data_IF_023129920697
#
_entry.id   IF_023129920697
#
_cell.length_a   1.000
_cell.length_b   1.000
_cell.length_c   1.000
_cell.angle_alpha   90.00
_cell.angle_beta   90.00
_cell.angle_gamma   90.00
#
_symmetry.space_group_name_H-M   'P 1'
#
loop_
_entity.id
_entity.type
_entity.pdbx_description
1 polymer ?
#
# COMPACT_ATOMS: atom_id res chain seq x y z
N UNK A 1 -19.18 -1.01 6.09
CA UNK A 1 -19.98 -1.79 7.60
C UNK A 1 -18.54 -1.72 8.66
N UNK A 2 -19.03 -1.33 9.80
CA UNK A 2 -17.95 -1.24 10.82
C UNK A 2 -17.71 -2.81 11.57
N UNK A 3 -16.70 -2.76 12.05
CA UNK A 3 -15.62 -4.26 12.60
C UNK A 3 -14.93 -4.22 13.55
N UNK A 4 -14.90 -4.84 14.65
CA UNK A 4 -13.52 -4.71 15.31
C UNK A 4 -12.50 -5.64 14.87
N UNK A 5 -11.48 -4.72 15.16
CA UNK A 5 -9.98 -5.53 14.66
C UNK A 5 -8.89 -5.19 15.59
N UNK A 6 -8.40 -5.53 16.29
CA UNK A 6 -6.88 -5.20 17.12
C UNK A 6 -5.48 -5.66 16.69
N UNK A 7 -4.64 -5.09 16.06
CA UNK A 7 -3.55 -5.00 15.29
C UNK A 7 -2.73 -5.18 16.92
N UNK A 8 -2.12 -5.72 17.14
CA UNK A 8 -0.50 -6.05 18.03
C UNK A 8 0.81 -6.36 16.83
N UNK A 9 1.39 -5.01 17.44
CA UNK A 9 2.82 -5.21 17.03
C UNK A 9 3.46 -5.36 18.22
N UNK A 10 3.38 -6.77 18.70
CA UNK A 10 4.51 -6.80 20.04
C UNK A 10 5.37 -7.59 19.35
N UNK A 11 6.74 -7.54 19.31
CA UNK A 11 7.67 -8.15 20.22
C UNK A 11 7.74 -8.87 21.09
N UNK A 12 7.91 -10.04 21.57
CA UNK A 12 8.10 -11.43 21.89
C UNK A 12 7.30 -11.07 23.90
N UNK A 13 6.55 -11.53 24.11
CA UNK A 13 5.88 -11.71 25.63
C UNK A 13 4.62 -12.26 25.92
N UNK A 14 4.59 -13.38 26.43
CA UNK A 14 3.43 -14.22 27.32
C UNK A 14 2.01 -14.35 26.51
N UNK A 15 1.60 -15.35 26.76
CA UNK A 15 0.37 -16.01 27.00
C UNK A 15 -0.67 -15.65 27.85
N UNK A 16 -1.62 -14.90 27.70
CA UNK A 16 -3.12 -14.82 28.31
C UNK A 16 -4.27 -15.28 27.78
N UNK A 17 -4.27 -16.41 28.33
CA UNK A 17 -6.25 -17.20 28.01
C UNK A 17 -6.64 -16.71 29.14
N UNK A 18 -7.88 -15.72 28.50
CA UNK A 18 -9.42 -15.62 29.17
C UNK A 18 -10.00 -15.97 28.19
N UNK A 19 -11.36 -16.21 28.96
CA UNK A 19 -12.52 -16.97 28.47
C UNK A 19 -13.32 -16.51 27.32
N UNK A 20 -14.06 -16.84 26.29
CA UNK A 20 -14.90 -16.37 25.20
C UNK A 20 -16.22 -16.36 25.30
N UNK A 21 -16.46 -14.54 25.65
CA UNK A 21 -17.69 -14.46 25.51
C UNK A 21 -17.40 -13.04 25.22
N UNK A 22 -17.73 -12.80 24.21
CA UNK A 22 -17.74 -11.07 23.29
C UNK A 22 -17.14 -11.30 21.50
N UNK A 23 -18.14 -10.57 20.95
CA UNK A 23 -17.76 -10.37 19.58
C UNK A 23 -16.53 -9.56 19.18
N UNK A 24 -15.23 -10.67 19.34
CA UNK A 24 -13.83 -10.38 19.43
C UNK A 24 -13.88 -10.90 17.57
N UNK A 25 -12.91 -10.25 16.98
CA UNK A 25 -12.01 -10.85 15.67
C UNK A 25 -10.73 -11.61 15.94
N UNK A 26 -10.85 -12.35 16.58
CA UNK A 26 -9.20 -13.46 16.83
C UNK A 26 -9.17 -14.70 16.96
N UNK A 27 -8.05 -15.65 16.59
CA UNK A 27 -7.41 -16.76 16.90
C UNK A 27 -6.12 -16.90 16.51
N UNK A 28 -5.28 -16.54 17.08
CA UNK A 28 -3.74 -16.40 17.09
C UNK A 28 -3.30 -17.66 16.98
N UNK A 29 -2.32 -18.31 16.28
CA UNK A 29 -1.39 -19.47 16.08
C UNK A 29 -0.56 -19.01 15.41
N UNK A 30 0.64 -19.05 16.43
CA UNK A 30 2.26 -19.04 16.34
C UNK A 30 2.64 -20.79 15.73
N UNK A 31 3.33 -21.33 14.77
CA UNK A 31 3.86 -22.57 14.31
C UNK A 31 4.89 -22.08 14.24
N UNK A 32 5.74 -22.47 15.46
CA UNK A 32 7.42 -22.04 15.49
C UNK A 32 7.94 -24.09 15.35
N UNK A 33 8.11 -23.44 14.00
CA UNK A 33 9.12 -24.96 13.66
C UNK A 33 10.29 -24.92 13.52
N UNK A 34 11.31 -24.97 14.04
CA UNK A 34 12.94 -25.20 14.03
C UNK A 34 13.54 -24.36 13.07
N UNK A 35 14.22 -23.34 13.05
CA UNK A 35 15.32 -22.66 12.22
C UNK A 35 14.78 -21.80 10.83
N UNK A 36 13.65 -21.65 10.59
CA UNK A 36 13.45 -20.01 9.63
C UNK A 36 12.01 -19.88 10.05
N UNK A 37 11.77 -18.67 10.54
CA UNK A 37 10.79 -18.18 11.04
C UNK A 37 9.69 -17.55 10.16
N UNK A 38 8.59 -18.89 9.87
CA UNK A 38 7.59 -18.58 8.90
C UNK A 38 6.39 -18.35 9.83
N UNK A 39 6.09 -17.31 10.09
CA UNK A 39 4.74 -17.20 10.75
C UNK A 39 3.87 -16.78 9.78
N UNK A 40 2.81 -17.72 10.09
CA UNK A 40 1.60 -17.71 9.50
C UNK A 40 0.39 -16.87 10.49
N UNK A 41 0.09 -15.63 9.90
CA UNK A 41 -0.89 -14.99 10.31
C UNK A 41 -2.26 -14.91 9.72
N UNK A 42 -3.11 -15.22 10.35
CA UNK A 42 -4.38 -15.51 10.22
C UNK A 42 -5.57 -14.12 10.55
N UNK A 43 -5.94 -13.36 9.67
CA UNK A 43 -7.32 -12.32 10.22
C UNK A 43 -8.25 -13.19 9.76
N UNK A 44 -9.40 -13.14 10.62
CA UNK A 44 -10.84 -13.03 10.65
C UNK A 44 -11.48 -12.21 10.28
N UNK A 45 -12.43 -12.12 9.49
CA UNK A 45 -13.43 -11.14 9.47
C UNK A 45 -14.65 -11.65 9.75
N UNK A 46 -15.37 -12.28 10.82
CA UNK A 46 -16.62 -12.86 11.04
C UNK A 46 -18.16 -12.57 9.91
N UNK A 47 -17.92 -11.17 10.39
CA UNK A 47 -19.26 -10.32 9.83
C UNK A 47 -19.73 -10.61 8.11
N UNK A 48 -18.31 -11.18 7.44
CA UNK A 48 -18.45 -11.02 6.35
C UNK A 48 -18.10 -12.63 5.93
N UNK A 49 -17.70 -13.24 6.84
CA UNK A 49 -17.31 -15.06 6.96
C UNK A 49 -15.96 -15.27 6.76
N UNK A 50 -15.06 -14.14 6.20
CA UNK A 50 -14.01 -14.29 5.50
C UNK A 50 -12.91 -14.43 6.01
N UNK A 51 -12.09 -15.49 5.41
CA UNK A 51 -10.62 -15.83 6.82
C UNK A 51 -9.58 -15.97 5.82
N UNK A 52 -8.57 -14.82 6.33
CA UNK A 52 -7.46 -14.92 5.60
C UNK A 52 -6.54 -15.05 5.98
N UNK A 53 -5.45 -15.29 5.29
CA UNK A 53 -3.98 -16.05 5.31
C UNK A 53 -2.78 -15.19 4.96
N UNK A 54 -2.38 -14.35 6.05
CA UNK A 54 -0.96 -13.48 5.46
C UNK A 54 -0.09 -15.25 5.57
N UNK A 55 0.45 -15.65 4.29
CA UNK A 55 1.26 -16.60 4.21
C UNK A 55 2.55 -15.63 4.31
N UNK A 56 2.83 -14.65 4.05
CA UNK A 56 4.20 -13.77 4.19
C UNK A 56 4.01 -12.65 4.50
N UNK A 57 5.29 -12.45 5.20
CA UNK A 57 5.71 -10.39 5.27
C UNK A 57 6.21 -10.40 4.48
N UNK A 58 6.11 -9.03 4.19
CA UNK A 58 6.92 -8.53 2.79
C UNK A 58 8.02 -8.32 3.54
N UNK A 59 8.82 -8.60 3.20
CA UNK A 59 10.24 -8.67 3.60
C UNK A 59 11.71 -7.72 2.84
N UNK A 60 10.80 -7.85 1.62
CA UNK A 60 11.21 -7.07 0.28
C UNK A 60 10.67 -5.86 -0.05
N UNK A 61 9.60 -5.00 0.67
CA UNK A 61 8.69 -3.98 0.01
C UNK A 61 10.13 -2.59 -0.65
N UNK A 62 10.78 -3.05 0.46
CA UNK A 62 12.03 -1.51 0.57
C UNK A 62 13.30 -1.94 0.24
N UNK A 63 13.82 -1.37 -0.92
CA UNK A 63 15.03 -2.04 -1.60
C UNK A 63 16.17 -1.52 -0.76
N UNK A 64 17.22 -2.03 -1.18
CA UNK A 64 18.68 -1.27 -0.62
C UNK A 64 18.51 0.14 -0.41
N UNK A 65 19.27 0.64 0.42
CA UNK A 65 19.71 1.73 0.20
C UNK A 65 18.56 3.14 0.15
N UNK A 66 17.05 2.38 1.01
CA UNK A 66 16.15 3.42 0.42
C UNK A 66 16.53 4.48 1.08
N UNK A 67 15.65 5.64 0.21
CA UNK A 67 15.82 6.87 0.85
C UNK A 67 14.94 7.83 0.58
N UNK A 68 14.35 8.21 1.97
CA UNK A 68 13.41 9.80 2.26
C UNK A 68 13.89 11.01 2.30
N UNK A 69 13.02 11.80 1.36
CA UNK A 69 13.69 13.10 1.54
C UNK A 69 12.18 14.05 2.03
N UNK A 70 12.46 15.21 2.57
CA UNK A 70 11.52 16.04 2.73
C UNK A 70 12.71 17.48 2.97
N UNK A 71 11.54 18.55 2.64
CA UNK A 71 12.12 19.89 2.48
C UNK A 71 11.87 20.79 3.76
N UNK A 72 12.87 21.49 4.09
CA UNK A 72 12.77 22.58 5.43
C UNK A 72 12.13 23.42 5.00
N UNK A 73 11.55 24.32 6.15
CA UNK A 73 10.83 25.99 5.93
C UNK A 73 11.61 26.48 4.80
N UNK A 74 12.84 26.71 4.76
CA UNK A 74 13.44 27.26 3.85
C UNK A 74 13.68 26.79 2.30
N UNK A 75 13.13 25.57 2.08
CA UNK A 75 13.04 24.83 0.78
C UNK A 75 14.32 24.07 0.50
N UNK A 76 15.09 23.58 1.46
CA UNK A 76 16.74 22.62 1.78
C UNK A 76 15.90 21.49 1.54
N UNK A 77 16.55 20.28 0.80
CA UNK A 77 16.16 18.96 0.94
C UNK A 77 16.70 18.14 2.07
N UNK A 78 16.37 17.40 3.06
CA UNK A 78 16.52 16.78 3.43
C UNK A 78 16.59 15.29 3.31
N UNK A 79 17.72 14.49 3.04
CA UNK A 79 17.41 13.47 2.61
C UNK A 79 18.00 12.35 3.88
N UNK A 80 17.13 11.38 4.61
CA UNK A 80 17.20 10.35 5.47
C UNK A 80 17.49 9.25 4.92
N UNK A 81 18.31 8.68 5.04
CA UNK A 81 18.74 6.85 4.84
C UNK A 81 18.61 6.34 5.93
N UNK A 82 17.32 5.32 5.93
CA UNK A 82 17.16 4.39 7.06
C UNK A 82 17.24 3.21 6.36
N UNK A 83 18.66 2.71 7.35
CA UNK A 83 19.51 1.35 6.51
C UNK A 83 18.64 0.32 7.54
N UNK A 84 17.92 1.12 8.21
CA UNK A 84 17.48 0.21 9.45
C UNK A 84 16.01 0.16 9.67
N UNK A 85 15.70 -0.20 8.31
CA UNK A 85 13.53 0.02 7.86
C UNK A 85 13.45 -1.31 8.60
N UNK A 86 13.24 -1.70 9.99
CA UNK A 86 13.40 -2.81 10.35
C UNK A 86 11.97 -3.31 11.55
N UNK A 87 10.70 -2.20 10.97
CA UNK A 87 9.49 -2.11 11.16
C UNK A 87 8.49 -3.06 9.70
N UNK A 88 8.42 -4.54 9.60
CA UNK A 88 7.76 -5.25 8.99
C UNK A 88 6.67 -4.98 9.21
N UNK A 89 5.43 -4.23 8.43
CA UNK A 89 4.11 -3.99 8.76
C UNK A 89 3.40 -4.29 7.77
N UNK A 90 3.80 -4.14 6.56
CA UNK A 90 3.46 -4.66 5.26
C UNK A 90 3.40 -6.29 5.13
N UNK A 91 1.88 -6.92 4.50
CA UNK A 91 1.94 -8.24 4.32
C UNK A 91 1.07 -8.22 2.99
N UNK A 92 1.53 -9.42 2.56
CA UNK A 92 0.40 -10.40 1.22
C UNK A 92 0.14 -11.82 1.73
N UNK A 93 -1.38 -11.90 1.17
CA UNK A 93 -1.93 -13.55 1.62
C UNK A 93 -2.75 -13.47 0.70
N UNK A 94 -3.58 -14.51 0.82
CA UNK A 94 -4.58 -15.21 0.28
C UNK A 94 -5.89 -15.53 1.26
N UNK A 95 -6.93 -15.10 1.10
CA UNK A 95 -8.69 -15.59 1.37
C UNK A 95 -8.78 -17.70 1.33
N UNK A 96 -9.04 -17.74 2.47
CA UNK A 96 -8.82 -18.96 2.87
C UNK A 96 -10.72 -19.61 1.82
N UNK A 97 -10.49 -20.56 0.80
CA UNK A 97 -11.00 -21.12 0.01
C UNK A 97 -11.38 -20.16 -1.29
N UNK A 98 -10.83 -19.17 -1.33
CA UNK A 98 -10.93 -18.29 -2.68
C UNK A 98 -9.21 -18.45 -3.31
N UNK A 99 -9.23 -19.74 -4.66
CA UNK A 99 -7.70 -19.97 -4.94
C UNK A 99 -6.92 -18.52 -5.37
N UNK A 100 -7.81 -17.95 -6.23
CA UNK A 100 -8.05 -16.76 -7.14
C UNK A 100 -7.83 -15.44 -6.02
N UNK A 101 -8.29 -15.48 -4.89
CA UNK A 101 -8.21 -14.27 -3.99
C UNK A 101 -6.58 -13.88 -3.85
N UNK A 102 -6.62 -12.17 -3.58
CA UNK A 102 -5.53 -11.92 -3.11
C UNK A 102 -5.68 -10.40 -2.31
N UNK A 103 -4.73 -10.70 -1.34
CA UNK A 103 -4.92 -9.40 0.05
C UNK A 103 -3.58 -8.80 0.00
N UNK A 104 -3.54 -8.02 0.26
CA UNK A 104 -2.18 -6.73 0.68
C UNK A 104 -2.74 -5.70 1.78
N UNK A 105 -2.08 -5.79 3.18
CA UNK A 105 -2.49 -5.48 4.17
C UNK A 105 -1.18 -4.77 4.52
N UNK A 106 -1.53 -3.26 5.36
CA UNK A 106 -0.49 -2.47 6.33
C UNK A 106 -1.22 -2.81 7.44
N UNK A 107 -0.39 -2.77 8.51
CA UNK A 107 -0.69 -3.39 10.33
C UNK A 107 -0.28 -2.15 10.80
N UNK A 108 0.85 -1.03 10.15
CA UNK A 108 1.51 0.13 11.27
C UNK A 108 0.75 0.75 11.57
N UNK A 109 -0.27 1.02 11.17
CA UNK A 109 -1.29 2.17 12.12
C UNK A 109 -2.18 1.77 11.89
N UNK A 110 -3.07 0.63 12.77
CA UNK A 110 -4.29 -0.77 13.00
C UNK A 110 -4.31 -1.06 11.13
N UNK A 111 -4.92 -2.15 10.78
CA UNK A 111 -4.89 -2.81 9.71
C UNK A 111 -5.62 -2.21 8.67
N UNK A 112 -5.34 -1.73 7.43
CA UNK A 112 -5.85 -1.24 6.18
C UNK A 112 -5.23 -2.04 5.13
N UNK A 113 -6.14 -2.16 4.10
CA UNK A 113 -5.73 -2.60 2.57
C UNK A 113 -6.91 -3.24 1.84
N UNK A 114 -6.68 -4.09 0.77
CA UNK A 114 -7.06 -4.45 0.08
C UNK A 114 -6.95 -6.12 0.13
N UNK A 115 -8.87 -6.53 -0.24
CA UNK A 115 -8.74 -7.78 -0.17
C UNK A 115 -9.86 -8.31 -1.28
N UNK A 116 -8.95 -8.93 -2.12
CA UNK A 116 -9.88 -9.21 -3.51
C UNK A 116 -10.31 -11.03 -3.37
N UNK A 117 -11.53 -11.45 -3.44
CA UNK A 117 -12.07 -12.42 -3.28
C UNK A 117 -11.68 -12.90 -4.38
N UNK A 118 -12.12 -12.42 -5.97
CA UNK A 118 -12.12 -13.01 -7.11
C UNK A 118 -11.91 -11.43 -8.29
N UNK A 119 -12.17 -11.29 -9.32
CA UNK A 119 -11.84 -10.42 -10.32
C UNK A 119 -13.33 -8.97 -9.91
N UNK A 120 -13.85 -9.53 -9.33
CA UNK A 120 -15.29 -8.12 -9.48
C UNK A 120 -15.16 -8.03 -8.16
N UNK A 121 -14.87 -8.96 -6.80
CA UNK A 121 -15.30 -8.58 -5.67
C UNK A 121 -13.75 -8.23 -4.50
N UNK A 122 -13.83 -6.83 -4.55
CA UNK A 122 -12.63 -6.41 -4.01
C UNK A 122 -13.02 -5.37 -3.28
N UNK A 123 -12.21 -5.58 -1.84
CA UNK A 123 -12.91 -4.55 -0.32
C UNK A 123 -11.87 -3.93 -0.12
N UNK A 124 -11.96 -2.62 0.18
CA UNK A 124 -11.25 -2.15 1.07
C UNK A 124 -11.39 -1.70 2.61
N UNK A 125 -10.07 -2.29 3.31
CA UNK A 125 -10.19 -1.91 4.98
C UNK A 125 -9.52 -0.69 5.44
N UNK A 126 -10.02 -0.25 6.09
CA UNK A 126 -9.35 0.99 6.92
C UNK A 126 -9.83 1.17 8.31
N UNK A 127 -8.93 1.08 9.64
CA UNK A 127 -9.11 1.93 10.83
C UNK A 127 -9.80 3.04 11.05
N UNK A 128 -10.82 2.91 11.48
CA UNK A 128 -11.49 4.58 12.09
C UNK A 128 -10.64 5.14 13.16
N UNK A 129 -10.13 6.24 12.68
CA UNK A 129 -9.88 7.33 14.15
C UNK A 129 -10.64 7.88 15.20
N UNK A 130 -10.19 7.69 16.21
CA UNK A 130 -10.85 8.31 17.45
C UNK A 130 -12.15 7.21 18.33
N UNK A 131 -12.03 6.43 18.28
CA UNK A 131 -12.87 5.36 18.71
C UNK A 131 -12.42 3.82 19.63
N UNK A 132 -12.48 3.94 20.46
CA UNK A 132 -12.21 2.97 21.57
C UNK A 132 -13.45 1.70 21.65
N UNK A 133 -13.18 0.77 21.76
CA UNK A 133 -12.47 -0.09 20.73
C UNK A 133 -12.28 0.34 19.28
N UNK A 134 -10.72 0.36 18.80
CA UNK A 134 -10.58 0.31 17.75
C UNK A 134 -11.61 -0.54 16.75
N UNK A 135 -12.19 0.32 15.89
CA UNK A 135 -13.26 -0.18 14.61
C UNK A 135 -12.35 0.37 13.54
N UNK A 136 -13.32 -0.83 12.46
CA UNK A 136 -12.17 -0.79 11.16
C UNK A 136 -13.65 -0.53 10.56
N UNK A 137 -13.54 -0.05 8.82
CA UNK A 137 -14.60 0.46 8.39
C UNK A 137 -14.28 -0.56 7.12
N UNK A 138 -14.83 -1.36 6.52
CA UNK A 138 -14.89 -2.57 4.93
C UNK A 138 -15.77 -1.97 4.01
N UNK A 139 -15.40 -1.34 2.90
CA UNK A 139 -16.17 -1.17 1.92
C UNK A 139 -16.31 -1.65 0.55
N UNK A 140 -16.62 -2.11 -0.48
CA UNK A 140 -16.61 -2.67 -1.08
C UNK A 140 -15.98 -1.21 -2.15
N UNK A 141 -14.51 -1.76 -3.11
CA UNK A 141 -13.91 -1.28 -3.52
C UNK A 141 -15.24 -0.03 -4.93
N UNK A 142 -15.89 -0.69 -5.01
CA UNK A 142 -17.42 -0.18 -6.19
C UNK A 142 -18.00 1.02 -5.27
N UNK A 143 -17.88 0.97 -3.77
CA UNK A 143 -18.69 2.02 -2.99
C UNK A 143 -17.87 2.76 -2.32
N UNK A 144 -16.61 3.01 -2.77
CA UNK A 144 -15.27 3.90 -2.37
C UNK A 144 -15.79 5.16 -2.92
N UNK A 145 -15.63 6.70 -2.29
CA UNK A 145 -16.06 7.75 -2.72
C UNK A 145 -14.80 8.09 -3.19
N UNK A 146 -14.80 7.75 -4.19
CA UNK A 146 -13.65 8.39 -5.27
C UNK A 146 -14.10 9.53 -6.04
N UNK A 147 -13.48 10.67 -6.18
CA UNK A 147 -13.92 11.91 -6.67
C UNK A 147 -12.91 11.74 -7.74
N UNK A 148 -13.50 10.88 -9.26
CA UNK A 148 -12.93 10.47 -10.26
C UNK A 148 -12.31 11.87 -11.27
N UNK A 149 -11.31 11.99 -11.32
CA UNK A 149 -10.92 12.67 -12.98
C UNK A 149 -11.33 12.52 -13.89
N UNK A 150 -11.51 13.11 -15.01
CA UNK A 150 -11.66 13.14 -16.12
C UNK A 150 -10.32 12.45 -16.88
N UNK A 151 -10.22 11.24 -17.17
CA UNK A 151 -8.87 11.03 -18.62
C UNK A 151 -9.36 11.25 -19.77
N UNK A 152 -8.81 12.80 -20.62
CA UNK A 152 -9.74 13.44 -21.81
C UNK A 152 -9.49 12.05 -22.95
N UNK A 153 -10.55 11.92 -23.46
CA UNK A 153 -11.52 11.53 -24.39
C UNK A 153 -12.65 11.94 -24.34
N UNK A 154 -13.34 12.97 -25.06
CA UNK A 154 -14.35 13.50 -24.77
C UNK A 154 -15.80 12.72 -24.11
N UNK A 155 -16.05 12.68 -23.27
CA UNK A 155 -17.53 13.00 -22.92
C UNK A 155 -17.49 13.51 -21.74
N UNK A 156 -18.72 14.62 -20.76
CA UNK A 156 -18.95 15.33 -20.04
C UNK A 156 -19.61 14.57 -19.45
N UNK A 157 -19.72 13.04 -18.97
CA UNK A 157 -20.57 13.06 -17.70
C UNK A 157 -19.11 12.17 -16.59
N UNK A 158 -20.09 12.28 -15.52
CA UNK A 158 -19.47 12.29 -14.39
C UNK A 158 -19.01 10.63 -14.76
N UNK A 159 -18.15 10.12 -15.00
CA UNK A 159 -18.18 8.59 -15.00
C UNK A 159 -17.46 8.10 -13.93
N UNK A 160 -18.02 7.31 -12.48
CA UNK A 160 -17.34 7.20 -11.61
C UNK A 160 -16.69 5.74 -12.06
N UNK A 161 -15.31 6.06 -11.83
CA UNK A 161 -14.10 4.99 -12.14
C UNK A 161 -14.09 4.23 -11.45
N UNK A 162 -15.15 3.14 -11.65
CA UNK A 162 -15.20 1.91 -10.47
C UNK A 162 -13.79 1.43 -10.61
N UNK A 163 -13.09 1.50 -9.15
CA UNK A 163 -11.87 0.92 -8.62
C UNK A 163 -12.03 -0.74 -9.23
N UNK A 164 -13.11 -1.83 -8.90
CA UNK A 164 -12.94 -2.65 -9.42
C UNK A 164 -12.79 -2.57 -11.24
N UNK A 165 -12.93 -2.24 -11.92
CA UNK A 165 -12.87 -1.74 -13.54
C UNK A 165 -11.04 -2.00 -13.41
N UNK A 166 -10.48 -1.30 -12.62
CA UNK A 166 -9.25 -1.18 -12.62
C UNK A 166 -8.42 -2.47 -12.13
N UNK A 167 -9.20 -3.22 -10.88
CA UNK A 167 -8.56 -4.57 -10.31
C UNK A 167 -8.99 -5.30 -11.14
N UNK A 168 -9.76 -5.46 -11.84
CA UNK A 168 -10.45 -6.54 -12.82
C UNK A 168 -9.60 -6.80 -13.90
N UNK A 169 -8.98 -5.84 -14.42
CA UNK A 169 -7.63 -6.21 -15.71
C UNK A 169 -6.45 -6.75 -14.99
N UNK A 170 -6.12 -6.67 -13.42
CA UNK A 170 -4.99 -7.05 -13.18
C UNK A 170 -4.99 -8.87 -13.18
N UNK A 171 -6.61 -8.97 -12.64
CA UNK A 171 -7.04 -10.53 -12.84
C UNK A 171 -7.09 -11.32 -14.26
N UNK A 172 -6.96 -10.81 -15.61
CA UNK A 172 -7.42 -10.85 -16.33
C UNK A 172 -6.34 -10.88 -17.18
N UNK A 173 -5.14 -10.81 -16.58
CA UNK A 173 -3.39 -10.23 -17.24
C UNK A 173 -2.94 -12.19 -17.41
N UNK A 174 -2.96 -13.26 -18.27
CA UNK A 174 -2.60 -14.22 -18.19
C UNK A 174 -1.00 -14.12 -18.68
N UNK A 175 -0.23 -14.59 -18.04
CA UNK A 175 1.18 -14.95 -17.72
C UNK A 175 1.45 -15.28 -19.27
N UNK A 176 1.90 -14.51 -20.66
CA UNK A 176 2.66 -15.37 -21.49
C UNK A 176 4.13 -15.35 -21.51
N UNK A 177 4.49 -16.61 -21.58
CA UNK A 177 5.88 -16.63 -21.34
C UNK A 177 6.78 -15.72 -21.09
N UNK A 178 7.11 -16.02 -19.47
CA UNK A 178 7.86 -15.20 -19.00
C UNK A 178 8.80 -16.38 -18.26
N UNK A 179 10.57 -16.30 -19.36
CA UNK A 179 11.27 -17.08 -19.00
C UNK A 179 11.49 -17.03 -17.44
N UNK A 180 12.02 -17.92 -16.93
CA UNK A 180 11.50 -18.58 -15.53
C UNK A 180 12.45 -17.76 -14.14
N UNK A 181 13.25 -16.50 -14.53
CA UNK A 181 13.28 -15.81 -13.81
C UNK A 181 12.75 -14.17 -13.17
N UNK A 182 12.68 -14.07 -11.92
CA UNK A 182 12.33 -13.12 -11.71
C UNK A 182 12.53 -11.81 -11.55
N UNK A 183 11.59 -10.68 -12.32
CA UNK A 183 12.39 -9.58 -12.26
C UNK A 183 12.27 -8.35 -11.45
N UNK A 184 12.66 -7.31 -11.76
CA UNK A 184 12.79 -6.40 -10.66
C UNK A 184 12.25 -4.65 -11.40
N UNK A 185 11.62 -4.18 -10.87
CA UNK A 185 11.72 -2.90 -10.87
C UNK A 185 11.74 -1.66 -9.88
N UNK A 186 12.78 -1.26 -9.85
CA UNK A 186 13.22 -0.16 -8.92
C UNK A 186 11.99 1.23 -8.96
N UNK A 187 10.96 1.36 -7.77
CA UNK A 187 10.38 2.18 -7.49
C UNK A 187 10.67 3.47 -6.83
N UNK A 188 10.65 4.79 -7.08
CA UNK A 188 10.37 5.79 -6.68
C UNK A 188 9.18 6.79 -6.84
N UNK A 189 8.89 6.81 -5.47
CA UNK A 189 7.14 8.10 -5.15
C UNK A 189 7.71 9.34 -4.72
N UNK A 190 6.83 10.10 -5.62
CA UNK A 190 6.76 11.44 -5.10
C UNK A 190 5.60 12.05 -4.84
N UNK A 191 5.90 12.78 -3.59
CA UNK A 191 4.11 13.01 -3.22
C UNK A 191 3.93 14.89 -3.40
N UNK A 192 3.59 14.96 -4.02
CA UNK A 192 3.44 16.84 -4.69
C UNK A 192 3.03 17.49 -3.37
N UNK A 193 2.84 18.90 -2.83
CA UNK A 193 2.82 19.91 -1.92
C UNK A 193 1.46 19.69 -2.02
N UNK A 194 0.55 19.74 -2.86
CA UNK A 194 -0.83 19.15 -2.70
C UNK A 194 -1.35 18.19 -1.71
N UNK A 195 -0.52 17.05 -2.17
CA UNK A 195 -1.19 15.93 -1.28
C UNK A 195 -0.60 16.04 -0.22
N UNK A 196 0.50 16.36 0.06
CA UNK A 196 0.94 16.89 1.73
C UNK A 196 0.28 17.65 2.44
N UNK A 197 -0.19 18.58 1.77
CA UNK A 197 -1.58 19.59 2.28
C UNK A 197 -2.85 18.51 2.58
N UNK A 198 -3.02 17.91 1.85
CA UNK A 198 -4.05 17.20 1.78
C UNK A 198 -4.25 15.86 3.16
N UNK A 199 -2.96 15.78 3.02
CA UNK A 199 -2.26 15.13 4.57
C UNK A 199 -2.25 15.68 5.75
N UNK A 200 -2.92 16.75 6.10
CA UNK A 200 -3.18 17.68 7.05
C UNK A 200 -1.58 18.64 7.49
N UNK A 201 -0.80 18.48 6.18
CA UNK A 201 0.47 18.55 5.85
C UNK A 201 1.23 18.04 7.65
N UNK A 202 1.71 16.58 7.59
CA UNK A 202 1.60 15.51 8.07
C UNK A 202 2.41 14.61 7.21
N UNK A 203 3.94 14.59 7.60
CA UNK A 203 4.95 13.75 6.99
C UNK A 203 5.00 12.28 7.01
N UNK A 204 4.45 11.88 8.08
CA UNK A 204 4.41 10.69 8.78
C UNK A 204 3.32 10.30 7.94
N UNK A 205 2.23 10.54 8.13
CA UNK A 205 0.91 10.03 7.26
C UNK A 205 1.11 10.41 6.18
N UNK A 206 1.82 11.24 4.89
CA UNK A 206 2.01 10.93 3.58
C UNK A 206 2.91 10.10 3.69
N UNK A 207 3.95 9.78 4.48
CA UNK A 207 5.23 8.42 3.92
C UNK A 207 4.37 7.30 4.28
N UNK A 208 3.16 7.28 5.09
CA UNK A 208 2.69 6.31 5.37
C UNK A 208 1.92 5.96 4.04
N UNK A 209 1.01 6.34 3.77
CA UNK A 209 0.13 6.49 2.42
C UNK A 209 1.12 5.80 1.27
N UNK A 210 2.09 6.45 1.11
CA UNK A 210 2.96 5.83 -0.40
C UNK A 210 3.53 4.71 -0.04
N UNK A 211 3.90 4.34 1.35
CA UNK A 211 4.52 3.21 1.54
C UNK A 211 3.36 2.13 1.59
N UNK A 212 2.17 2.27 2.08
CA UNK A 212 0.97 1.65 1.31
C UNK A 212 0.37 1.63 -0.22
N UNK A 213 0.98 2.37 -0.79
CA UNK A 213 0.69 2.50 -2.36
C UNK A 213 1.22 1.67 -2.77
N UNK A 214 3.27 1.65 -2.42
CA UNK A 214 3.83 0.62 -2.88
C UNK A 214 3.67 -0.55 -2.47
N UNK A 215 3.27 -1.54 -1.45
CA UNK A 215 2.87 -2.60 -1.02
C UNK A 215 1.23 -3.08 -1.93
N UNK A 216 0.70 -1.97 -2.52
CA UNK A 216 -0.59 -2.59 -3.61
C UNK A 216 0.11 -2.97 -5.34
N UNK A 217 1.13 -2.01 -4.94
CA UNK A 217 1.77 -2.16 -6.47
C UNK A 217 2.89 -3.05 -6.56
N UNK A 218 3.97 -3.44 -5.67
CA UNK A 218 4.04 -5.07 -5.76
C UNK A 218 3.57 -6.06 -5.73
N UNK A 219 2.16 -6.18 -4.55
CA UNK A 219 0.66 -7.32 -4.91
C UNK A 219 0.88 -7.28 -6.73
N UNK A 220 0.66 -5.96 -7.02
CA UNK A 220 0.05 -5.96 -8.48
C UNK A 220 0.53 -7.11 -9.48
N UNK A 221 2.32 -6.49 -9.38
CA UNK A 221 2.75 -6.92 -10.14
C UNK A 221 3.57 -8.47 -10.11
N UNK A 222 3.44 -8.90 -8.87
CA UNK A 222 3.65 -10.04 -8.77
C UNK A 222 2.95 -10.65 -9.49
N UNK A 223 1.93 -10.92 -10.01
CA UNK A 223 1.21 -11.71 -10.99
C UNK A 223 1.67 -11.62 -12.00
N UNK A 224 2.71 -11.06 -12.46
CA UNK A 224 3.46 -10.68 -14.18
C UNK A 224 5.15 -11.45 -13.83
N UNK A 225 5.25 -11.89 -12.26
CA UNK A 225 7.00 -12.10 -12.16
C UNK A 225 7.49 -11.12 -11.83
N UNK A 226 7.17 -9.81 -11.57
CA UNK A 226 7.63 -8.89 -10.92
C UNK A 226 7.79 -8.33 -9.81
N UNK A 227 8.86 -8.47 -9.10
CA UNK A 227 9.12 -7.44 -7.98
C UNK A 227 9.29 -5.78 -7.65
N UNK A 228 8.63 -5.04 -6.73
CA UNK A 228 8.72 -3.68 -7.34
C UNK A 228 9.09 -2.98 -6.00
N UNK A 229 10.36 -3.14 -5.64
CA UNK A 229 10.76 -2.61 -4.23
C UNK A 229 10.73 -0.95 -4.43
N UNK A 230 10.64 -0.61 -3.40
CA UNK A 230 10.54 0.77 -3.30
C UNK A 230 11.52 1.20 -2.46
N UNK A 231 12.37 1.59 -3.34
CA UNK A 231 14.11 2.60 -3.45
C UNK A 231 13.88 4.11 -2.74
N UNK A 232 13.07 4.75 -2.55
CA UNK A 232 13.00 5.91 -2.46
C UNK A 232 11.47 6.41 -2.28
N UNK A 233 11.55 7.46 -1.42
CA UNK A 233 10.21 8.34 -1.49
C UNK A 233 10.68 9.97 -0.92
N UNK A 234 9.56 10.79 -1.89
CA UNK A 234 10.18 12.47 -1.76
C UNK A 234 8.85 12.81 -1.33
N UNK A 235 8.67 14.00 -0.08
CA UNK A 235 7.74 14.52 -0.04
C UNK A 235 7.92 16.26 -0.70
N UNK A 236 7.25 16.98 -1.17
CA UNK A 236 7.18 18.05 -1.48
C UNK A 236 6.92 18.93 -0.50
N UNK A 237 7.37 18.80 0.89
CA UNK A 237 7.06 19.82 2.31
C UNK A 237 6.54 21.31 2.06
N UNK A 238 7.70 21.98 1.29
CA UNK A 238 7.52 23.18 1.11
C UNK A 238 6.87 23.49 0.12
N UNK A 239 7.12 23.59 -0.92
CA UNK A 239 6.98 23.71 -2.50
C UNK A 239 7.02 22.52 -3.98
N UNK A 240 6.31 22.51 -4.60
CA UNK A 240 6.47 21.67 -5.26
C UNK A 240 7.82 21.55 -6.58
N UNK A 241 8.48 20.61 -6.59
CA UNK A 241 9.88 20.97 -7.66
C UNK A 241 10.11 21.14 -8.99
N UNK A 242 8.83 21.18 -9.43
CA UNK A 242 8.42 21.04 -10.60
C UNK A 242 6.85 21.29 -10.77
N UNK A 243 6.50 21.76 -12.17
CA UNK A 243 5.18 22.87 -12.46
C UNK A 243 4.67 21.37 -12.56
N UNK A 244 3.77 21.74 -11.13
CA UNK A 244 2.19 20.89 -11.22
C UNK A 244 1.24 21.60 -11.45
N UNK A 245 0.07 21.28 -12.09
CA UNK A 245 -0.95 22.09 -12.59
C UNK A 245 -2.20 21.18 -13.31
N UNK A 246 -3.33 21.69 -13.57
CA UNK A 246 -4.51 20.27 -14.34
C UNK A 246 -4.18 20.24 -15.54
N UNK A 247 -3.25 20.81 -16.24
CA UNK A 247 -2.42 20.50 -17.70
C UNK A 247 -1.69 18.75 -16.84
N UNK A 248 -2.49 18.13 -17.71
CA UNK A 248 -1.37 16.37 -17.22
C UNK A 248 -0.28 16.78 -18.43
N UNK A 249 -0.32 16.74 -18.92
CA UNK A 249 0.97 16.83 -20.44
C UNK A 249 1.65 18.04 -19.62
N UNK A 250 1.35 19.60 -19.48
CA UNK A 250 2.68 20.17 -18.71
C UNK A 250 3.18 19.47 -17.87
N UNK A 251 2.66 19.17 -16.96
CA UNK A 251 2.75 18.67 -15.24
C UNK A 251 3.98 17.10 -15.65
N UNK A 252 3.46 16.09 -16.43
CA UNK A 252 4.11 15.21 -16.90
C UNK A 252 5.54 15.52 -17.27
N UNK A 253 5.69 16.49 -18.65
CA UNK A 253 7.27 16.93 -19.16
C UNK A 253 7.99 17.86 -18.03
N UNK A 254 7.13 18.44 -17.51
CA UNK A 254 7.89 18.89 -15.87
C UNK A 254 8.62 17.93 -15.02
N UNK A 255 7.81 16.90 -14.46
CA UNK A 255 7.93 16.08 -13.86
C UNK A 255 9.03 15.33 -14.69
N UNK A 256 9.08 14.93 -15.73
CA UNK A 256 10.42 13.77 -16.54
C UNK A 256 11.37 14.64 -16.79
N UNK A 257 11.51 15.96 -16.52
CA UNK A 257 12.92 17.40 -16.22
C UNK A 257 13.08 16.80 -15.40
N UNK A 258 12.42 17.23 -13.97
CA UNK A 258 12.88 16.73 -12.70
C UNK A 258 13.08 15.59 -12.42
N UNK A 259 12.82 14.34 -13.25
CA UNK A 259 13.35 12.97 -13.05
C UNK A 259 14.31 12.89 -13.44
N UNK A 260 15.34 13.94 -14.38
CA UNK A 260 16.46 13.17 -15.10
C UNK A 260 17.31 13.94 -13.98
N UNK A 261 17.04 14.94 -13.36
CA UNK A 261 18.04 15.72 -12.09
C UNK A 261 17.95 14.54 -10.75
N UNK A 262 16.88 13.71 -10.78
CA UNK A 262 16.73 12.82 -9.87
C UNK A 262 17.79 11.33 -9.91
N UNK A 263 17.80 11.06 -11.27
CA UNK A 263 18.92 10.21 -11.74
C UNK A 263 20.19 9.95 -11.14
N UNK A 264 20.91 11.13 -11.18
CA UNK A 264 21.97 11.64 -10.72
C UNK A 264 21.92 11.45 -9.22
N UNK A 265 21.52 11.61 -8.21
CA UNK A 265 21.22 10.84 -6.64
C UNK A 265 20.63 10.24 -6.26
N UNK A 266 19.81 9.59 -7.52
CA UNK A 266 19.12 7.85 -6.94
C UNK A 266 18.55 7.75 -8.27
N UNK A 267 19.54 6.37 -8.68
CA UNK A 267 19.36 5.39 -9.69
C UNK A 267 17.89 4.82 -9.46
N UNK A 268 17.14 4.88 -10.04
CA UNK A 268 15.33 4.03 -10.13
C UNK A 268 15.15 3.79 -11.79
N UNK A 269 14.41 2.69 -11.72
CA UNK A 269 13.47 2.29 -12.82
C UNK A 269 12.43 3.14 -13.41
N UNK A 270 11.91 3.47 -12.52
CA UNK A 270 10.38 4.16 -12.67
C UNK A 270 10.15 5.01 -11.03
N UNK A 271 9.87 5.88 -12.02
CA UNK A 271 9.44 7.42 -10.88
C UNK A 271 7.77 7.70 -10.67
N UNK A 272 7.11 7.71 -9.58
CA UNK A 272 5.57 8.08 -10.26
C UNK A 272 5.28 9.68 -9.08
N UNK A 273 4.63 10.35 -9.80
CA UNK A 273 4.16 11.69 -8.98
C UNK A 273 2.92 11.54 -8.48
N UNK A 274 2.29 11.80 -7.52
CA UNK A 274 1.40 11.65 -6.68
C UNK A 274 1.07 13.04 -6.10
N UNK A 275 -0.20 13.02 -6.74
CA UNK A 275 -1.12 14.71 -6.51
C UNK A 275 -2.74 14.66 -5.99
#
# INVERSE_FOLDING_TARGET
>A
MLLKIKSSTQTEGKYSSHPATSNWCYKWNVITNYGRYFGFWEVVIKKVSLRIYLLWMLMELIGPDFTETYYTEDGQPVTVSNNNYTDHCFYHGHVRGHPESWVALSTCSGIRGLISLNSSDTYYLEPISGVDPPHHSLWRAEELPIKGGSCGHGHPDPQYNHISNLLGQFHSRVKRDAGGTTKYMELYIVADNTLFKRQNKDYEKTKARIMEIANYVDKFYRALNIRVPLIGLEVWTDRDQCIVNEDPNTTLWSFLQWRQKLKSRKKHDNAQLLT
#
